data_IF_392029130445
#
_entry.id   IF_392029130445
#
_cell.length_a   1.000
_cell.length_b   1.000
_cell.length_c   1.000
_cell.angle_alpha   90.00
_cell.angle_beta   90.00
_cell.angle_gamma   90.00
#
_symmetry.space_group_name_H-M   'P 1'
#
loop_
_entity.id
_entity.type
_entity.pdbx_description
1 polymer ?
#
# COMPACT_ATOMS: atom_id res chain seq x y z
N UNK A 1 -14.16 -1.56 45.79
CA UNK A 1 -13.62 -1.87 44.62
C UNK A 1 -13.78 -2.70 43.62
N UNK A 2 -13.92 -2.80 42.68
CA UNK A 2 -14.42 -4.02 42.03
C UNK A 2 -13.05 -4.23 41.29
N UNK A 3 -11.77 -4.82 41.41
CA UNK A 3 -10.33 -4.85 41.25
C UNK A 3 -11.05 -5.77 39.96
N UNK A 4 -10.07 -5.65 38.86
CA UNK A 4 -10.14 -6.36 37.47
C UNK A 4 -9.33 -7.18 37.07
N UNK A 5 -10.37 -8.38 36.97
CA UNK A 5 -10.15 -9.72 37.05
C UNK A 5 -8.91 -9.63 35.69
N UNK A 6 -8.60 -8.92 34.70
CA UNK A 6 -7.53 -8.91 34.03
C UNK A 6 -7.49 -7.10 33.74
N UNK A 7 -5.59 -7.26 34.03
CA UNK A 7 -4.97 -6.22 34.00
C UNK A 7 -4.04 -6.18 32.29
N UNK A 8 -4.17 -5.30 31.18
CA UNK A 8 -3.41 -5.11 29.87
C UNK A 8 -3.09 -3.88 30.16
N UNK A 9 -1.54 -4.28 29.89
CA UNK A 9 -1.12 -2.85 29.96
C UNK A 9 0.60 -2.63 31.05
N UNK A 10 1.40 -2.16 31.15
CA UNK A 10 2.47 -2.01 32.35
C UNK A 10 3.46 -2.73 31.99
N UNK A 11 3.17 -3.87 32.67
CA UNK A 11 4.71 -4.86 33.19
C UNK A 11 4.47 -6.15 33.01
N UNK A 12 2.75 -6.76 33.07
CA UNK A 12 1.97 -7.54 33.06
C UNK A 12 1.73 -8.03 32.06
N UNK A 13 1.98 -8.05 30.88
CA UNK A 13 1.66 -8.84 29.62
C UNK A 13 2.93 -9.52 28.90
N UNK A 14 3.11 -10.18 27.61
CA UNK A 14 4.16 -10.12 26.74
C UNK A 14 3.67 -10.77 25.73
N UNK A 15 4.12 -10.27 24.48
CA UNK A 15 4.23 -11.09 23.20
C UNK A 15 4.33 -12.04 22.84
N UNK A 16 4.06 -12.86 22.43
CA UNK A 16 5.23 -14.11 21.80
C UNK A 16 3.91 -14.91 20.83
N UNK A 17 5.01 -15.03 19.80
CA UNK A 17 4.68 -15.87 18.17
C UNK A 17 3.68 -15.37 17.89
N UNK A 18 3.23 -14.00 17.89
CA UNK A 18 1.98 -13.14 17.52
C UNK A 18 0.52 -13.14 18.22
N UNK A 19 1.18 -13.80 19.88
CA UNK A 19 -0.41 -13.86 20.81
C UNK A 19 -0.10 -12.51 21.91
N UNK A 20 -0.92 -13.03 22.37
CA UNK A 20 -1.00 -11.86 23.69
C UNK A 20 -0.96 -12.47 25.16
N UNK A 21 0.09 -13.46 25.94
CA UNK A 21 0.23 -13.67 26.90
C UNK A 21 -0.20 -12.59 28.31
N UNK A 22 -0.95 -13.37 28.84
CA UNK A 22 -1.88 -12.40 30.18
C UNK A 22 -1.51 -13.62 31.21
N UNK A 23 -1.44 -13.42 32.36
CA UNK A 23 -1.13 -13.79 33.76
C UNK A 23 -2.48 -13.69 34.56
N UNK A 24 -3.32 -14.90 35.13
CA UNK A 24 -4.06 -14.94 35.47
C UNK A 24 -4.00 -15.68 36.89
N UNK A 25 -4.48 -15.26 38.04
CA UNK A 25 -4.29 -15.89 39.33
C UNK A 25 -5.57 -17.16 39.31
N UNK A 26 -4.48 -18.19 40.00
CA UNK A 26 -5.38 -19.56 39.16
C UNK A 26 -5.85 -19.80 40.40
N UNK A 27 -5.72 -19.63 42.16
CA UNK A 27 -6.34 -20.19 42.46
C UNK A 27 -5.80 -19.85 44.32
N UNK A 28 -6.44 -20.11 45.12
CA UNK A 28 -6.19 -19.58 46.85
C UNK A 28 -4.52 -19.29 47.18
N UNK A 29 -3.75 -20.47 46.04
CA UNK A 29 -2.42 -20.47 46.40
C UNK A 29 -1.44 -19.15 45.97
N UNK A 30 -1.81 -18.00 45.01
CA UNK A 30 -2.02 -16.79 44.63
C UNK A 30 -0.28 -17.16 43.23
N UNK A 31 -0.83 -18.82 42.76
CA UNK A 31 0.34 -18.62 41.58
C UNK A 31 -0.56 -17.94 40.27
N UNK A 32 0.38 -17.69 39.66
CA UNK A 32 0.42 -17.01 38.41
C UNK A 32 0.27 -18.28 37.20
N UNK A 33 -0.86 -18.19 36.23
CA UNK A 33 -0.75 -19.06 35.00
C UNK A 33 -0.37 -18.42 33.97
N UNK A 34 0.19 -18.73 32.92
CA UNK A 34 0.32 -17.53 31.81
C UNK A 34 -1.24 -18.15 30.79
N UNK A 35 -1.59 -17.14 30.34
CA UNK A 35 -3.21 -17.30 29.79
C UNK A 35 -2.45 -17.14 28.26
N UNK A 36 -3.12 -17.31 27.39
CA UNK A 36 -2.92 -17.43 25.87
C UNK A 36 -4.32 -16.24 24.93
N UNK A 37 -4.34 -15.46 25.11
CA UNK A 37 -5.30 -14.78 24.52
C UNK A 37 -5.42 -15.22 22.64
N UNK A 38 -6.42 -15.16 21.95
CA UNK A 38 -6.59 -15.28 20.32
C UNK A 38 -6.99 -14.24 20.12
N UNK A 39 -6.96 -13.43 19.11
CA UNK A 39 -7.35 -12.10 18.08
C UNK A 39 -8.20 -13.02 16.88
N UNK A 40 -9.28 -12.03 16.43
CA UNK A 40 -9.82 -12.54 14.93
C UNK A 40 -10.31 -10.81 15.18
N UNK A 41 -10.56 -10.74 13.96
CA UNK A 41 -11.04 -9.45 13.70
C UNK A 41 -11.66 -9.36 11.82
N UNK A 42 -11.54 -10.83 11.54
CA UNK A 42 -12.61 -11.31 10.20
C UNK A 42 -11.31 -10.61 8.91
N UNK A 43 -10.66 -9.38 9.06
CA UNK A 43 -9.91 -9.44 7.82
C UNK A 43 -8.50 -8.53 8.66
N UNK A 44 -7.31 -8.81 8.00
CA UNK A 44 -5.83 -8.33 7.74
C UNK A 44 -6.42 -6.85 7.78
N UNK A 45 -7.05 -6.68 6.85
CA UNK A 45 -6.59 -5.28 6.08
C UNK A 45 -7.44 -4.24 7.16
N UNK A 46 -8.35 -4.79 8.01
CA UNK A 46 -9.54 -3.83 8.41
C UNK A 46 -8.51 -2.86 9.42
N UNK A 47 -7.49 -3.32 10.21
CA UNK A 47 -7.16 -2.88 11.32
C UNK A 47 -6.00 -1.72 11.50
N UNK A 48 -6.04 -0.61 11.93
CA UNK A 48 -4.76 0.39 12.06
C UNK A 48 -4.40 0.65 13.70
N UNK A 49 -2.90 0.78 13.44
CA UNK A 49 -2.45 1.02 14.63
C UNK A 49 -1.33 1.92 15.01
N UNK A 50 -1.13 3.00 15.95
CA UNK A 50 -0.15 3.61 16.19
C UNK A 50 1.00 2.89 16.49
N UNK A 51 2.52 2.72 15.36
CA UNK A 51 3.11 1.86 15.49
C UNK A 51 4.36 2.63 16.31
N UNK A 52 5.64 2.44 16.89
CA UNK A 52 6.41 2.75 17.68
C UNK A 52 7.23 3.93 17.30
N UNK A 53 7.13 4.25 15.83
CA UNK A 53 7.38 5.34 15.35
C UNK A 53 6.53 6.87 15.39
N UNK A 54 4.86 6.43 16.04
CA UNK A 54 4.01 7.55 15.99
C UNK A 54 3.63 7.68 14.96
N UNK A 55 3.75 6.93 13.95
CA UNK A 55 2.61 6.76 12.58
C UNK A 55 1.74 5.83 12.93
N UNK A 56 0.67 5.89 11.85
CA UNK A 56 -0.37 4.94 12.11
C UNK A 56 0.23 3.36 10.63
N UNK A 57 -0.17 2.47 11.29
CA UNK A 57 0.17 1.49 10.81
C UNK A 57 -0.98 0.25 10.06
N UNK A 58 -1.22 -0.30 8.81
CA UNK A 58 -1.95 -1.12 8.78
C UNK A 58 -1.79 -2.31 8.23
N UNK A 59 -2.80 -2.96 8.05
CA UNK A 59 -2.09 -4.58 7.54
C UNK A 59 -1.86 -4.68 5.62
N UNK A 60 -0.81 -4.87 5.05
CA UNK A 60 -0.51 -5.00 4.24
C UNK A 60 -0.47 -6.46 3.23
N UNK A 61 -0.59 -6.35 2.29
CA UNK A 61 -0.32 -7.96 1.13
C UNK A 61 0.06 -7.44 0.08
N UNK A 62 1.67 -8.80 -0.24
CA UNK A 62 2.04 -8.61 -1.38
C UNK A 62 1.45 -9.65 -2.75
N UNK A 63 0.32 -9.40 -3.06
CA UNK A 63 -0.47 -9.89 -4.17
C UNK A 63 0.43 -11.24 -5.04
N UNK A 64 1.50 -10.51 -5.25
CA UNK A 64 2.20 -11.26 -6.17
C UNK A 64 2.96 -12.70 -5.43
N UNK A 65 2.96 -13.91 -6.41
CA UNK A 65 3.58 -15.22 -5.56
C UNK A 65 4.96 -14.82 -5.96
N UNK A 66 5.77 -15.94 -5.70
CA UNK A 66 7.67 -15.80 -5.73
C UNK A 66 8.18 -14.27 -5.90
N UNK A 67 7.90 -13.59 -5.26
CA UNK A 67 8.13 -12.21 -5.37
C UNK A 67 9.17 -11.82 -5.93
N UNK A 68 10.38 -12.75 -6.00
CA UNK A 68 11.37 -12.27 -5.88
C UNK A 68 12.16 -13.73 -6.88
N UNK A 69 11.67 -14.34 -7.53
CA UNK A 69 11.81 -15.90 -8.05
C UNK A 69 11.19 -15.98 -9.32
N UNK A 70 12.09 -15.01 -10.07
CA UNK A 70 10.84 -14.50 -11.21
C UNK A 70 11.14 -15.48 -12.32
N UNK A 71 11.85 -16.77 -11.99
CA UNK A 71 12.17 -17.89 -12.79
C UNK A 71 11.20 -19.09 -12.36
N UNK A 72 10.18 -18.97 -11.50
CA UNK A 72 9.86 -20.02 -11.12
C UNK A 72 8.36 -19.36 -11.34
N UNK A 73 7.45 -20.56 -11.63
CA UNK A 73 5.86 -20.28 -11.35
C UNK A 73 5.10 -19.56 -10.26
N UNK A 74 4.23 -18.72 -10.83
CA UNK A 74 3.40 -18.27 -11.43
C UNK A 74 3.89 -17.12 -12.96
N UNK A 75 4.86 -17.12 -12.67
CA UNK A 75 6.18 -15.79 -13.12
C UNK A 75 5.90 -16.80 -14.85
N UNK A 76 5.97 -15.84 -15.84
CA UNK A 76 5.97 -16.23 -17.12
C UNK A 76 6.80 -15.51 -17.91
N UNK A 77 7.77 -15.98 -19.00
CA UNK A 77 8.84 -15.49 -19.38
C UNK A 77 8.65 -15.20 -20.98
N UNK A 78 8.34 -14.46 -21.72
CA UNK A 78 8.36 -14.20 -23.33
C UNK A 78 9.47 -13.53 -23.63
N UNK A 79 10.23 -14.39 -24.64
CA UNK A 79 11.32 -13.36 -25.89
C UNK A 79 12.62 -12.93 -25.07
N UNK A 80 12.77 -13.10 -24.19
CA UNK A 80 13.67 -13.03 -23.35
C UNK A 80 14.51 -14.51 -22.48
N UNK A 81 15.68 -13.84 -21.25
CA UNK A 81 15.95 -14.69 -20.23
C UNK A 81 16.04 -13.90 -18.90
N UNK A 82 16.37 -14.90 -18.27
CA UNK A 82 16.97 -14.53 -17.10
C UNK A 82 17.64 -15.00 -16.45
N UNK A 83 19.03 -13.84 -15.80
CA UNK A 83 20.06 -14.59 -15.14
C UNK A 83 20.08 -13.90 -13.26
N UNK A 84 19.89 -14.99 -12.89
CA UNK A 84 20.01 -14.99 -11.25
C UNK A 84 21.34 -14.22 -10.58
N UNK A 85 21.30 -13.97 -9.38
CA UNK A 85 22.63 -14.30 -8.75
C UNK A 85 23.37 -12.63 -8.66
N UNK A 86 22.43 -11.71 -9.27
CA UNK A 86 23.10 -10.29 -9.26
C UNK A 86 23.16 -9.82 -7.86
N UNK A 87 24.25 -8.70 -8.01
CA UNK A 87 24.26 -7.90 -6.68
C UNK A 87 22.82 -7.00 -6.47
N UNK A 88 22.29 -6.99 -5.23
CA UNK A 88 20.90 -6.75 -5.14
C UNK A 88 20.97 -5.25 -4.54
N UNK A 89 19.87 -4.32 -4.74
CA UNK A 89 19.80 -2.98 -3.82
C UNK A 89 20.26 -3.03 -2.40
N UNK A 90 19.26 -4.13 -1.56
CA UNK A 90 19.82 -4.11 -0.08
C UNK A 90 21.61 -4.92 0.26
N UNK A 91 22.27 -5.46 -0.77
CA UNK A 91 23.32 -6.43 -0.57
C UNK A 91 23.25 -7.20 -0.90
N UNK A 92 22.34 -8.21 -1.27
CA UNK A 92 21.92 -9.39 -1.14
C UNK A 92 22.56 -9.78 -2.91
N UNK A 93 22.58 -11.53 -3.12
CA UNK A 93 23.10 -11.25 -4.15
C UNK A 93 21.69 -12.60 -5.23
N UNK A 94 20.86 -11.91 -4.66
CA UNK A 94 19.24 -12.14 -5.47
C UNK A 94 18.88 -11.60 -6.94
N UNK A 95 19.24 -10.41 -7.00
CA UNK A 95 18.55 -9.55 -7.79
C UNK A 95 18.85 -10.79 -9.62
N UNK A 96 17.86 -10.06 -10.48
CA UNK A 96 18.09 -11.19 -11.71
C UNK A 96 17.97 -9.86 -12.64
N UNK A 97 18.66 -10.50 -13.65
CA UNK A 97 19.50 -9.84 -14.99
C UNK A 97 17.80 -10.09 -16.14
N UNK A 98 16.84 -8.92 -16.54
CA UNK A 98 16.06 -9.47 -17.38
C UNK A 98 16.80 -8.95 -18.86
N UNK A 99 16.96 -9.92 -19.66
CA UNK A 99 17.58 -9.72 -20.89
C UNK A 99 16.36 -10.20 -22.00
N UNK A 100 16.32 -9.30 -23.06
CA UNK A 100 15.20 -8.92 -24.23
C UNK A 100 15.93 -9.97 -25.44
N UNK A 101 15.17 -11.16 -26.03
CA UNK A 101 16.06 -11.17 -27.25
C UNK A 101 15.13 -11.68 -28.17
N UNK A 102 13.94 -10.54 -28.66
CA UNK A 102 13.28 -10.47 -29.30
C UNK A 102 12.27 -9.10 -28.99
N UNK A 103 11.11 -9.31 -30.28
CA UNK A 103 10.47 -8.41 -30.11
C UNK A 103 9.77 -8.27 -28.47
N UNK A 104 8.54 -7.21 -27.81
CA UNK A 104 7.81 -7.75 -26.94
C UNK A 104 8.52 -8.67 -25.71
N UNK A 105 9.80 -8.76 -25.52
CA UNK A 105 9.92 -9.33 -24.82
C UNK A 105 9.91 -8.90 -23.19
N UNK A 106 9.60 -9.80 -22.34
CA UNK A 106 8.93 -9.05 -21.12
C UNK A 106 8.75 -10.37 -19.95
N UNK A 107 8.84 -10.05 -18.73
CA UNK A 107 8.52 -10.70 -17.54
C UNK A 107 7.05 -10.60 -17.23
N UNK A 108 5.83 -11.51 -16.77
CA UNK A 108 5.02 -11.04 -16.68
C UNK A 108 4.25 -12.08 -15.72
N UNK A 109 3.04 -11.65 -14.64
CA UNK A 109 2.66 -12.89 -14.00
C UNK A 109 1.00 -11.96 -13.96
N UNK A 110 0.23 -13.30 -14.27
CA UNK A 110 -1.24 -13.41 -14.02
C UNK A 110 -1.71 -12.98 -12.87
N UNK A 111 -1.83 -12.13 -12.65
CA UNK A 111 -2.61 -11.96 -10.99
C UNK A 111 -3.94 -10.62 -11.16
N UNK A 112 -4.94 -11.02 -11.04
CA UNK A 112 -6.30 -10.34 -10.96
C UNK A 112 -6.46 -9.39 -9.43
N UNK A 113 -6.74 -8.17 -9.92
CA UNK A 113 -6.72 -6.96 -8.94
C UNK A 113 -8.01 -6.01 -9.32
N UNK A 114 -8.14 -5.06 -8.28
CA UNK A 114 -9.18 -4.07 -8.28
C UNK A 114 -9.37 -3.27 -7.11
N UNK A 115 -9.77 -1.79 -7.56
CA UNK A 115 -9.57 -0.57 -7.48
C UNK A 115 -8.24 0.08 -7.13
N UNK A 116 -7.67 0.62 -5.65
CA UNK A 116 -6.41 1.58 -5.78
C UNK A 116 -5.63 0.63 -5.28
N UNK A 117 -4.67 0.65 -6.82
CA UNK A 117 -3.87 -0.54 -6.26
C UNK A 117 -2.65 -0.14 -6.85
N UNK A 118 -1.60 -0.28 -5.83
CA UNK A 118 0.18 0.22 -6.26
C UNK A 118 0.86 -1.08 -6.81
N UNK A 119 2.01 -1.37 -7.58
CA UNK A 119 2.48 -2.08 -7.76
C UNK A 119 4.18 -1.30 -7.98
N UNK A 120 5.11 -1.98 -7.13
CA UNK A 120 6.60 -1.72 -6.96
C UNK A 120 7.30 -2.72 -7.22
N UNK A 121 8.68 -2.41 -8.02
CA UNK A 121 9.95 -3.00 -7.91
C UNK A 121 11.23 -2.12 -8.24
N UNK A 122 11.93 -3.24 -7.30
CA UNK A 122 13.28 -2.38 -7.76
C UNK A 122 13.80 -3.00 -8.92
N UNK A 123 14.75 -1.55 -9.86
CA UNK A 123 14.99 -1.72 -10.82
C UNK A 123 16.71 -1.21 -10.90
N UNK A 124 17.58 -1.42 -11.86
CA UNK A 124 18.68 -0.61 -11.95
C UNK A 124 19.10 -0.60 -13.78
N UNK A 125 19.73 0.23 -14.21
CA UNK A 125 19.88 -0.14 -15.63
C UNK A 125 21.11 -0.77 -15.61
N UNK A 126 20.98 -1.62 -16.98
CA UNK A 126 22.42 -2.12 -17.48
C UNK A 126 22.69 -2.06 -18.85
N UNK A 127 22.31 -2.91 -19.86
CA UNK A 127 22.72 -2.44 -21.24
C UNK A 127 21.57 -1.04 -21.97
N UNK A 128 20.31 -1.74 -21.06
CA UNK A 128 19.43 -0.46 -21.24
C UNK A 128 19.32 0.30 -20.01
N UNK A 129 18.63 1.50 -20.66
CA UNK A 129 18.36 2.84 -19.26
C UNK A 129 16.86 3.22 -18.93
N UNK A 130 16.24 2.63 -19.19
CA UNK A 130 14.42 2.39 -19.84
C UNK A 130 14.15 1.19 -19.21
N UNK A 131 13.19 0.99 -18.29
CA UNK A 131 11.99 0.30 -18.15
C UNK A 131 10.66 0.58 -18.77
N UNK A 132 9.73 -0.24 -18.70
CA UNK A 132 8.12 -0.44 -18.99
C UNK A 132 7.61 -1.20 -18.11
N UNK A 133 6.88 -0.93 -17.35
CA UNK A 133 5.69 -1.65 -16.60
C UNK A 133 4.46 -1.45 -17.72
N UNK A 134 3.65 -2.26 -17.63
CA UNK A 134 2.15 -2.57 -18.52
C UNK A 134 1.57 -3.27 -17.89
N UNK A 135 0.20 -3.21 -17.65
CA UNK A 135 -0.58 -3.63 -16.57
C UNK A 135 -1.89 -3.72 -17.96
N UNK A 136 -2.04 -5.08 -17.92
CA UNK A 136 -3.10 -5.47 -18.84
C UNK A 136 -4.52 -5.65 -18.28
N UNK A 137 -5.62 -5.12 -19.40
CA UNK A 137 -6.97 -5.47 -19.20
C UNK A 137 -7.26 -4.17 -18.21
N UNK A 138 -6.64 -3.15 -17.70
CA UNK A 138 -6.95 -1.57 -17.45
C UNK A 138 -6.13 -0.76 -18.60
N UNK A 139 -5.30 -1.36 -19.13
CA UNK A 139 -4.52 -0.38 -19.98
C UNK A 139 -3.34 0.54 -19.68
N UNK A 140 -2.90 0.29 -18.68
CA UNK A 140 -1.96 1.25 -17.66
C UNK A 140 -0.51 0.95 -18.34
N UNK A 141 0.24 1.67 -18.92
CA UNK A 141 1.81 1.50 -19.02
C UNK A 141 2.33 2.64 -18.80
N UNK A 142 3.12 2.44 -18.19
CA UNK A 142 4.35 3.81 -17.47
C UNK A 142 5.79 3.39 -18.28
N UNK A 143 6.56 4.64 -17.82
CA UNK A 143 8.28 4.02 -18.61
C UNK A 143 9.08 4.93 -17.44
N UNK A 144 9.98 4.46 -16.88
CA UNK A 144 10.84 4.60 -16.01
C UNK A 144 12.61 5.19 -16.92
N UNK A 145 12.85 6.17 -16.53
CA UNK A 145 14.54 6.29 -16.97
C UNK A 145 15.12 5.83 -15.47
N UNK A 146 15.48 4.68 -16.06
CA UNK A 146 16.52 4.05 -14.80
C UNK A 146 17.98 4.95 -14.50
N UNK A 147 18.63 5.87 -15.62
CA UNK A 147 19.96 6.14 -16.04
C UNK A 147 19.64 7.38 -14.86
N UNK A 148 18.86 8.05 -15.02
CA UNK A 148 18.59 9.29 -14.68
C UNK A 148 17.90 9.53 -13.48
N UNK A 149 16.79 8.74 -13.33
CA UNK A 149 16.19 8.41 -12.14
C UNK A 149 14.29 9.52 -12.19
N UNK A 150 14.32 9.50 -13.34
CA UNK A 150 13.52 10.40 -14.03
C UNK A 150 11.79 9.25 -14.18
N UNK A 151 10.41 10.21 -14.01
CA UNK A 151 9.68 9.48 -14.64
C UNK A 151 9.27 9.76 -16.01
N UNK A 152 9.33 8.96 -17.13
CA UNK A 152 9.14 8.74 -18.07
C UNK A 152 7.59 9.03 -18.95
N UNK A 153 7.39 9.14 -20.16
CA UNK A 153 5.64 8.90 -20.47
C UNK A 153 5.02 7.72 -20.00
N UNK A 154 3.50 8.13 -19.58
CA UNK A 154 2.65 7.24 -19.38
C UNK A 154 0.91 7.43 -20.47
N UNK A 155 0.25 6.53 -19.88
CA UNK A 155 -0.88 6.19 -20.55
C UNK A 155 -2.01 5.57 -19.66
N UNK A 156 -3.21 5.80 -20.20
CA UNK A 156 -4.18 4.57 -19.59
C UNK A 156 -5.37 5.31 -18.33
N UNK A 157 -6.70 5.45 -19.24
CA UNK A 157 -7.59 5.86 -17.95
C UNK A 157 -7.23 5.18 -16.48
N UNK A 158 -7.22 4.39 -15.83
CA UNK A 158 -6.70 4.01 -15.04
C UNK A 158 -5.87 4.65 -14.10
N UNK A 159 -4.57 5.09 -14.65
CA UNK A 159 -3.42 5.60 -13.64
C UNK A 159 -3.33 7.05 -13.41
N UNK A 160 -2.89 6.79 -11.47
CA UNK A 160 -2.99 8.26 -10.54
C UNK A 160 -2.13 8.24 -10.46
N UNK A 161 -0.78 7.86 -10.52
CA UNK A 161 0.47 8.41 -10.07
C UNK A 161 1.87 7.80 -10.78
N UNK A 162 2.79 8.22 -10.76
CA UNK A 162 4.40 6.86 -10.60
C UNK A 162 4.81 7.80 -9.75
N UNK A 163 5.89 6.79 -9.24
CA UNK A 163 7.26 7.36 -8.44
C UNK A 163 8.49 6.32 -8.93
N UNK A 164 9.48 7.24 -8.94
CA UNK A 164 11.05 6.55 -9.24
C UNK A 164 11.77 7.44 -8.08
N UNK A 165 11.87 6.40 -7.20
CA UNK A 165 13.02 6.58 -5.98
C UNK A 165 14.61 6.31 -5.72
N UNK A 166 15.06 6.84 -5.27
CA UNK A 166 16.86 6.35 -5.69
C UNK A 166 16.77 5.21 -4.50
N UNK A 167 17.47 4.20 -4.49
CA UNK A 167 18.10 3.50 -3.42
C UNK A 167 18.80 2.69 -3.13
N UNK A 168 19.87 3.35 -2.11
CA UNK A 168 21.14 3.41 -1.95
C UNK A 168 22.11 4.14 -2.53
N UNK A 169 23.25 3.61 -3.28
CA UNK A 169 24.22 4.49 -3.96
C UNK A 169 24.45 3.64 -5.50
N UNK A 170 23.90 2.82 -5.65
CA UNK A 170 24.40 1.91 -6.78
C UNK A 170 23.60 2.04 -8.11
N UNK A 171 22.83 2.94 -7.81
CA UNK A 171 22.10 3.30 -9.35
C UNK A 171 20.86 2.47 -9.28
N UNK A 172 20.49 1.77 -7.85
CA UNK A 172 19.42 1.24 -7.99
C UNK A 172 17.85 2.45 -7.65
N UNK A 173 16.86 2.09 -8.42
CA UNK A 173 15.53 2.32 -8.17
C UNK A 173 14.29 1.64 -7.87
N UNK A 174 13.40 2.48 -6.39
CA UNK A 174 12.59 1.71 -6.31
C UNK A 174 11.37 2.38 -7.58
N UNK A 175 10.76 1.55 -8.79
CA UNK A 175 9.85 2.37 -9.42
C UNK A 175 8.30 1.83 -9.22
N UNK A 176 7.62 2.43 -8.99
CA UNK A 176 5.83 2.25 -8.45
C UNK A 176 5.39 2.85 -9.69
N UNK A 177 4.14 2.21 -9.86
CA UNK A 177 2.62 2.69 -10.55
C UNK A 177 1.27 2.75 -9.84
N UNK A 178 0.46 3.47 -9.42
CA UNK A 178 -0.33 3.74 -8.57
C UNK A 178 -1.85 4.22 -9.92
N UNK A 179 -2.58 3.03 -9.39
CA UNK A 179 -3.85 2.90 -10.09
C UNK A 179 -4.70 2.82 -9.75
N UNK A 180 -5.85 2.68 -10.46
CA UNK A 180 -7.30 2.81 -9.38
C UNK A 180 -8.07 1.69 -10.84
N UNK A 181 -8.93 0.87 -11.01
CA UNK A 181 -9.34 -0.06 -11.79
C UNK A 181 -9.25 -1.76 -11.85
N UNK A 182 -9.53 -2.51 -12.70
CA UNK A 182 -9.64 -3.83 -12.58
C UNK A 182 -8.73 -4.40 -13.61
N UNK A 183 -7.61 -4.71 -13.17
CA UNK A 183 -6.60 -5.65 -13.92
C UNK A 183 -6.44 -7.12 -13.93
N UNK A 184 -5.51 -7.76 -14.69
CA UNK A 184 -5.66 -9.21 -14.71
C UNK A 184 -3.93 -9.68 -15.20
N UNK A 185 -2.89 -8.05 -15.15
CA UNK A 185 -1.81 -8.95 -15.37
C UNK A 185 -0.84 -8.19 -14.90
N UNK A 186 0.49 -8.06 -14.59
CA UNK A 186 1.93 -6.96 -14.51
C UNK A 186 2.68 -7.57 -15.20
N UNK A 187 3.34 -6.68 -16.11
CA UNK A 187 4.08 -6.99 -17.11
C UNK A 187 5.42 -6.05 -17.05
N UNK A 188 6.50 -6.22 -16.57
CA UNK A 188 8.00 -5.53 -16.83
C UNK A 188 8.42 -6.25 -18.17
N UNK A 189 9.16 -5.01 -18.72
CA UNK A 189 9.29 -4.94 -20.12
C UNK A 189 11.04 -4.15 -19.98
N UNK A 190 11.98 -4.52 -20.21
CA UNK A 190 13.08 -3.27 -21.12
C UNK A 190 12.21 -2.37 -21.87
N UNK A 191 13.43 -1.38 -22.04
CA UNK A 191 12.74 -0.61 -23.11
C UNK A 191 14.08 0.42 -23.46
N UNK A 192 13.86 1.04 -24.77
CA UNK A 192 15.19 1.31 -25.18
C UNK A 192 15.18 2.72 -25.16
N UNK A 193 14.07 3.80 -25.04
CA UNK A 193 13.94 5.53 -24.73
C UNK A 193 12.23 4.64 -24.51
N UNK A 194 12.31 6.43 -23.61
CA UNK A 194 11.33 6.90 -23.60
C UNK A 194 10.29 6.83 -24.39
N UNK A 195 8.99 6.17 -23.93
CA UNK A 195 7.87 5.38 -25.09
C UNK A 195 8.12 4.66 -26.11
N UNK A 196 10.06 4.13 -26.30
CA UNK A 196 10.05 2.92 -26.79
C UNK A 196 10.20 1.51 -26.20
N UNK A 197 9.97 0.50 -26.82
CA UNK A 197 9.76 -1.22 -26.29
C UNK A 197 11.39 -0.87 -27.48
N UNK A 198 12.28 -1.89 -26.44
CA UNK A 198 13.49 -2.13 -27.17
C UNK A 198 13.20 -3.17 -27.68
N UNK A 199 14.18 -3.74 -28.66
CA UNK A 199 14.34 -4.88 -30.01
C UNK A 199 15.49 -5.76 -28.97
N UNK A 200 16.21 -5.38 -28.05
CA UNK A 200 17.28 -5.97 -26.94
C UNK A 200 17.88 -5.38 -26.33
N UNK A 201 18.50 -6.08 -24.99
CA UNK A 201 19.10 -5.44 -24.22
C UNK A 201 18.23 -5.63 -22.94
N UNK A 202 19.33 -4.99 -21.85
CA UNK A 202 18.77 -5.67 -20.30
C UNK A 202 18.76 -5.07 -19.39
N UNK A 203 18.06 -5.12 -18.15
CA UNK A 203 17.61 -4.40 -17.19
C UNK A 203 17.95 -5.22 -16.06
N UNK A 204 18.77 -4.69 -14.50
CA UNK A 204 18.51 -5.57 -13.87
C UNK A 204 17.16 -5.20 -12.59
N UNK A 205 16.63 -6.00 -12.34
CA UNK A 205 15.19 -5.99 -11.46
C UNK A 205 15.61 -6.99 -10.01
N UNK A 206 14.68 -6.45 -9.04
CA UNK A 206 14.51 -7.45 -8.03
C UNK A 206 13.38 -6.75 -7.24
N UNK A 207 12.76 -7.90 -6.68
CA UNK A 207 11.56 -7.61 -5.30
C UNK A 207 10.71 -7.06 -5.64
N UNK A 208 9.29 -7.29 -6.88
CA UNK A 208 8.54 -7.24 -7.24
C UNK A 208 7.04 -7.21 -6.16
N UNK A 209 6.34 -6.00 -6.04
CA UNK A 209 4.74 -6.17 -5.11
C UNK A 209 3.91 -5.38 -5.70
N UNK A 210 2.88 -6.30 -5.90
CA UNK A 210 1.44 -5.49 -5.85
C UNK A 210 0.26 -5.64 -4.19
N UNK A 211 0.12 -4.40 -3.95
CA UNK A 211 -0.62 -3.91 -2.58
C UNK A 211 -1.83 -3.15 -2.96
N UNK A 212 -3.03 -3.17 -2.36
CA UNK A 212 -3.91 -2.39 -2.53
C UNK A 212 -3.68 -0.92 -1.21
N UNK A 213 -3.42 -0.17 -2.19
CA UNK A 213 -3.63 1.47 -1.62
C UNK A 213 -2.92 2.44 -2.16
N UNK A 214 -2.86 3.57 -1.72
CA UNK A 214 -2.27 4.40 -2.30
C UNK A 214 -0.33 4.96 -2.43
N UNK A 215 -0.01 3.91 -1.86
CA UNK A 215 2.17 4.02 -2.02
C UNK A 215 2.45 2.94 -1.73
N UNK A 216 3.36 2.37 -2.57
CA UNK A 216 4.23 1.34 -2.22
C UNK A 216 4.91 1.42 -0.36
N UNK A 217 4.05 -0.07 0.17
CA UNK A 217 4.79 -0.14 1.28
C UNK A 217 6.17 -0.86 1.34
N UNK A 218 6.93 -1.26 2.41
CA UNK A 218 7.98 -1.78 2.49
C UNK A 218 8.12 -3.12 2.07
N UNK A 219 8.86 -3.78 1.54
CA UNK A 219 8.74 -4.85 0.12
C UNK A 219 8.60 -6.48 1.41
N UNK A 220 7.50 -6.98 0.75
CA UNK A 220 6.97 -8.28 1.44
C UNK A 220 7.48 -9.59 0.95
N UNK A 221 7.81 -10.00 0.90
CA UNK A 221 8.37 -11.12 0.01
C UNK A 221 7.40 -12.17 0.86
N UNK A 222 7.03 -13.11 -0.84
CA UNK A 222 5.89 -14.28 -0.95
C UNK A 222 7.36 -15.19 -2.22
N UNK A 223 6.50 -16.70 -1.62
CA UNK A 223 6.70 -17.81 -1.93
C UNK A 223 5.42 -18.05 -2.72
N UNK A 224 4.91 -19.43 -2.24
CA UNK A 224 3.71 -20.08 -2.99
C UNK A 224 2.37 -19.72 -2.73
N UNK A 225 2.52 -18.80 -2.04
CA UNK A 225 1.08 -17.56 -0.97
C UNK A 225 1.55 -16.06 -1.55
N UNK A 226 0.90 -15.43 -1.03
CA UNK A 226 0.67 -14.26 -0.27
C UNK A 226 1.41 -14.12 0.58
N UNK A 227 1.55 -12.77 1.19
CA UNK A 227 1.85 -12.87 2.35
C UNK A 227 1.98 -11.39 2.78
N UNK A 228 1.73 -11.26 4.00
CA UNK A 228 0.68 -10.59 4.90
C UNK A 228 1.66 -9.92 5.76
N UNK A 229 1.76 -8.23 6.11
CA UNK A 229 2.44 -7.25 6.97
C UNK A 229 2.17 -6.72 8.12
N UNK A 230 2.50 -6.14 9.02
CA UNK A 230 1.70 -5.01 9.65
C UNK A 230 0.41 -5.30 10.56
N UNK A 231 -0.43 -4.80 10.76
CA UNK A 231 -1.27 -5.41 11.93
C UNK A 231 -1.78 -6.32 11.35
N UNK A 232 -1.78 -7.87 11.39
CA UNK A 232 -2.59 -8.84 11.20
C UNK A 232 -3.84 -9.34 11.92
N UNK A 233 -5.16 -10.06 10.86
CA UNK A 233 -6.29 -10.50 11.51
C UNK A 233 -5.41 -10.91 13.51
N UNK A 234 -5.00 -12.24 13.33
CA UNK A 234 -5.03 -12.96 14.52
C UNK A 234 -3.55 -12.14 15.35
N UNK A 235 -3.48 -11.12 15.40
CA UNK A 235 -2.44 -10.14 16.15
C UNK A 235 -3.21 -9.25 17.09
N UNK A 236 -2.71 -9.08 18.09
CA UNK A 236 -3.19 -7.75 19.16
C UNK A 236 -2.99 -6.46 18.27
N UNK A 237 -3.68 -5.40 18.43
CA UNK A 237 -3.46 -4.02 17.99
C UNK A 237 -3.50 -3.62 19.35
N UNK A 238 -1.33 -3.56 19.25
CA UNK A 238 -0.24 -3.09 20.32
C UNK A 238 -0.44 -1.62 19.72
N UNK A 239 -1.10 -0.48 20.36
CA UNK A 239 -1.05 0.75 20.28
C UNK A 239 -0.01 1.87 20.81
N UNK A 240 1.43 2.22 20.42
CA UNK A 240 2.12 3.00 21.03
C UNK A 240 2.18 4.70 21.29
N UNK A 241 1.80 5.15 22.37
CA UNK A 241 2.75 6.58 22.75
C UNK A 241 3.62 6.80 22.26
N UNK A 242 3.93 7.78 21.49
CA UNK A 242 5.30 8.56 21.00
C UNK A 242 6.00 8.92 22.05
N UNK A 243 7.02 8.52 22.34
CA UNK A 243 8.38 8.68 23.78
C UNK A 243 7.58 7.83 24.69
N UNK A 244 6.85 6.72 24.84
CA UNK A 244 7.02 5.43 25.29
C UNK A 244 6.87 4.05 24.66
N UNK A 245 8.30 3.28 25.72
CA UNK A 245 8.56 2.62 24.99
C UNK A 245 7.27 1.10 25.05
N UNK A 246 6.73 0.93 25.92
CA UNK A 246 5.80 0.07 26.45
C UNK A 246 4.38 0.62 25.60
N UNK A 247 3.48 -0.18 24.84
CA UNK A 247 2.33 -0.31 24.24
C UNK A 247 1.57 -0.80 24.96
N UNK A 248 -0.18 0.05 24.88
CA UNK A 248 -1.05 -0.69 25.10
C UNK A 248 -1.91 -1.32 23.88
N UNK A 249 -2.73 -2.25 24.78
CA UNK A 249 -4.15 -3.03 24.11
C UNK A 249 -5.13 -2.10 23.56
N UNK A 250 -4.93 -1.73 22.11
CA UNK A 250 -6.44 -1.30 21.61
C UNK A 250 -7.60 -1.91 21.50
N UNK A 251 -8.52 -2.33 21.84
CA UNK A 251 -9.84 -2.72 22.10
C UNK A 251 -11.04 -1.32 21.07
N UNK A 252 -11.46 -1.83 20.55
CA UNK A 252 -12.24 -0.92 19.69
C UNK A 252 -13.97 -1.92 19.54
N UNK A 253 -15.05 -1.10 19.77
CA UNK A 253 -16.41 -1.52 18.85
C UNK A 253 -15.96 -1.95 17.65
N UNK A 254 -16.13 -3.36 17.23
CA UNK A 254 -16.56 -3.53 15.72
C UNK A 254 -17.47 -2.11 14.99
N UNK A 255 -16.52 -1.84 13.89
CA UNK A 255 -17.35 -1.00 12.59
C UNK A 255 -16.71 -1.37 11.76
N UNK A 256 -17.91 -0.29 10.66
CA UNK A 256 -17.35 -0.69 9.10
C UNK A 256 -17.79 0.61 8.06
N UNK A 257 -16.27 0.58 8.00
CA UNK A 257 -16.28 1.43 6.82
C UNK A 257 -17.15 1.23 5.93
N UNK A 258 -18.60 2.09 5.43
CA UNK A 258 -19.38 1.79 3.96
C UNK A 258 -18.43 2.73 2.99
N UNK A 259 -17.94 3.76 3.17
CA UNK A 259 -17.13 4.34 1.90
C UNK A 259 -16.89 3.39 1.34
N UNK A 260 -16.46 3.30 0.01
CA UNK A 260 -15.59 2.14 -0.81
C UNK A 260 -14.77 2.11 -1.20
N UNK A 261 -14.31 3.55 -1.51
CA UNK A 261 -13.22 4.30 -1.58
C UNK A 261 -12.68 5.24 -0.93
N UNK A 262 -12.10 4.53 0.42
CA UNK A 262 -11.44 5.59 1.77
C UNK A 262 -10.14 6.21 1.67
N UNK A 263 -9.83 5.89 0.65
CA UNK A 263 -8.24 6.43 0.10
C UNK A 263 -8.20 7.31 -1.34
N UNK A 264 -9.60 7.05 -2.07
CA UNK A 264 -9.52 7.98 -3.13
C UNK A 264 -10.97 7.69 -3.72
N UNK A 265 -11.18 9.13 -3.85
CA UNK A 265 -12.35 9.49 -4.47
C UNK A 265 -13.01 9.32 -5.78
N UNK A 266 -13.69 8.46 -6.36
CA UNK A 266 -14.36 8.21 -7.55
C UNK A 266 -15.44 8.99 -7.81
N UNK A 267 -15.31 9.45 -9.21
CA UNK A 267 -16.37 10.27 -9.90
C UNK A 267 -16.14 11.83 -9.02
N UNK A 268 -15.37 12.17 -8.87
CA UNK A 268 -14.86 13.48 -8.04
C UNK A 268 -15.72 14.80 -8.94
N UNK A 269 -16.42 15.46 -8.25
CA UNK A 269 -17.47 16.60 -9.16
C UNK A 269 -16.29 17.27 -9.73
N UNK A 270 -17.29 17.57 -10.78
CA UNK A 270 -16.01 18.43 -12.06
C UNK A 270 -15.22 19.66 -11.78
N UNK A 271 -15.86 20.51 -10.42
CA UNK A 271 -15.32 21.83 -9.82
C UNK A 271 -14.25 21.41 -9.48
N UNK A 272 -13.93 19.87 -8.87
CA UNK A 272 -12.92 19.32 -8.25
C UNK A 272 -11.80 18.28 -8.89
N UNK A 273 -10.73 18.62 -8.56
CA UNK A 273 -9.95 18.02 -8.44
C UNK A 273 -8.87 17.42 -7.68
N UNK A 274 -7.98 15.72 -8.10
CA UNK A 274 -7.62 15.41 -7.02
C UNK A 274 -5.99 14.68 -7.43
N UNK A 275 -5.11 14.98 -6.59
CA UNK A 275 -3.84 14.52 -7.19
C UNK A 275 -3.13 13.88 -5.80
N UNK A 276 -2.08 12.74 -5.98
CA UNK A 276 -1.47 12.23 -4.85
C UNK A 276 -0.19 13.20 -4.45
N UNK A 277 -0.05 13.62 -3.05
CA UNK A 277 0.55 14.69 -3.21
C UNK A 277 2.03 14.39 -2.62
N UNK A 278 3.08 14.75 -3.15
CA UNK A 278 4.16 14.34 -3.26
C UNK A 278 4.98 14.40 -1.83
N UNK A 279 4.40 14.78 -0.93
CA UNK A 279 4.81 14.46 0.67
C UNK A 279 3.86 13.57 1.33
N UNK A 280 4.44 12.87 2.30
CA UNK A 280 4.03 12.05 3.27
C UNK A 280 3.05 12.53 3.68
N UNK A 281 1.73 11.94 4.16
CA UNK A 281 0.94 12.26 5.89
C UNK A 281 2.12 11.95 6.78
N UNK A 282 1.94 13.03 7.88
CA UNK A 282 2.57 12.43 8.86
C UNK A 282 2.01 11.80 9.70
N UNK A 283 0.61 11.39 9.52
CA UNK A 283 0.11 10.50 10.25
C UNK A 283 -0.31 8.92 9.59
N UNK A 284 0.29 8.72 8.48
CA UNK A 284 0.25 7.27 7.91
C UNK A 284 1.89 7.05 7.22
N UNK A 285 2.50 7.99 6.95
CA UNK A 285 3.85 7.87 6.57
C UNK A 285 3.56 7.35 5.21
N UNK A 286 2.80 7.95 4.23
CA UNK A 286 2.20 7.22 2.68
C UNK A 286 1.71 9.03 2.38
N UNK A 287 1.17 8.83 0.96
CA UNK A 287 0.97 10.01 0.23
C UNK A 287 -0.51 10.29 0.56
N UNK A 288 -1.04 11.51 0.89
CA UNK A 288 -2.29 11.61 0.62
C UNK A 288 -2.98 12.41 -0.69
N UNK A 289 -4.66 12.42 -0.81
CA UNK A 289 -4.84 13.13 -1.36
C UNK A 289 -4.73 14.31 -1.49
N UNK A 290 -4.57 15.60 -2.12
CA UNK A 290 -4.91 16.78 -2.61
C UNK A 290 -5.99 16.85 -3.34
N UNK A 291 -7.23 17.55 -2.70
CA UNK A 291 -8.38 17.95 -3.33
C UNK A 291 -8.09 19.40 -4.08
N UNK A 292 -8.01 19.78 -5.13
CA UNK A 292 -7.98 21.13 -5.28
C UNK A 292 -9.15 21.70 -6.03
N UNK A 293 -9.41 22.80 -5.72
CA UNK A 293 -11.16 23.90 -6.40
C UNK A 293 -10.68 24.36 -7.67
N UNK A 294 -11.12 23.67 -8.96
CA UNK A 294 -10.91 24.46 -10.03
C UNK A 294 -11.56 25.59 -10.38
N UNK A 295 -12.82 26.23 -9.37
CA UNK A 295 -13.65 27.00 -9.55
C UNK A 295 -14.12 27.98 -8.41
N UNK A 296 -14.33 29.17 -8.92
CA UNK A 296 -15.13 29.85 -7.70
C UNK A 296 -16.93 29.52 -7.03
N UNK A 297 -16.91 29.81 -5.88
CA UNK A 297 -18.32 28.92 -5.17
C UNK A 297 -18.27 27.87 -4.39
N UNK A 298 -19.00 27.25 -3.89
CA UNK A 298 -18.74 25.62 -3.00
C UNK A 298 -19.06 25.01 -3.76
N UNK A 299 -17.82 23.88 -3.75
CA UNK A 299 -18.06 22.51 -4.55
C UNK A 299 -17.99 21.67 -3.83
N UNK A 300 -18.76 20.68 -3.72
CA UNK A 300 -19.23 19.65 -3.23
C UNK A 300 -18.44 17.92 -3.95
N UNK A 301 -18.24 16.93 -2.79
CA UNK A 301 -18.45 15.67 -3.06
C UNK A 301 -19.84 14.49 -2.08
N UNK A 302 -19.87 14.59 -3.19
CA UNK A 302 -21.10 13.75 -1.90
C UNK A 302 -20.25 12.14 -1.67
N UNK A 303 -19.85 11.62 -0.60
CA UNK A 303 -19.20 10.78 0.00
C UNK A 303 -20.12 9.20 0.05
N UNK A 304 -20.91 9.07 0.54
CA UNK A 304 -21.68 8.54 1.57
C UNK A 304 -23.28 9.29 1.24
N UNK A 305 -24.13 7.65 0.77
CA UNK A 305 -25.71 7.98 1.26
C UNK A 305 -25.76 7.03 2.00
N UNK A 306 -26.36 7.75 2.98
CA UNK A 306 -26.65 7.01 4.40
C UNK A 306 -28.61 6.52 4.06
N UNK A 307 -28.82 5.04 4.77
CA UNK A 307 -30.51 5.37 4.85
C UNK A 307 -30.70 5.92 5.93
N UNK A 308 -31.77 6.22 5.46
CA UNK A 308 -33.02 6.83 6.32
C UNK A 308 -33.08 6.12 8.16
N UNK A 309 -32.64 6.75 9.03
CA UNK A 309 -32.83 6.34 10.02
C UNK A 309 -31.56 5.73 11.02
N UNK A 310 -30.78 5.65 9.88
CA UNK A 310 -28.98 5.26 10.34
C UNK A 310 -28.25 6.06 10.95
N UNK A 311 -27.63 6.00 12.23
CA UNK A 311 -26.46 6.35 12.75
C UNK A 311 -24.90 6.24 12.29
N UNK A 312 -24.78 7.11 11.53
CA UNK A 312 -23.48 7.29 10.73
C UNK A 312 -22.49 8.25 11.33
N UNK A 313 -21.79 7.89 10.79
CA UNK A 313 -20.35 9.16 11.92
C UNK A 313 -19.69 9.28 10.20
N UNK A 314 -19.19 10.35 10.18
CA UNK A 314 -18.38 10.96 9.13
C UNK A 314 -17.17 11.56 9.07
N UNK A 315 -15.92 10.79 9.33
CA UNK A 315 -15.09 11.64 9.71
C UNK A 315 -13.49 11.33 8.24
N UNK A 316 -13.15 12.22 8.71
CA UNK A 316 -11.53 12.79 7.54
C UNK A 316 -10.66 13.26 8.27
N UNK A 317 -9.41 12.80 7.74
CA UNK A 317 -8.32 13.38 7.94
C UNK A 317 -7.88 14.99 7.30
N UNK A 318 -7.64 15.88 7.07
CA UNK A 318 -7.69 17.03 6.40
C UNK A 318 -6.54 17.92 7.00
N UNK A 319 -5.77 18.49 6.27
CA UNK A 319 -4.55 19.55 6.80
C UNK A 319 -4.83 20.62 5.47
N UNK A 320 -5.04 21.73 5.83
CA UNK A 320 -4.98 23.36 5.38
C UNK A 320 -4.17 23.21 4.20
N UNK A 321 -4.25 23.44 2.85
CA UNK A 321 -3.50 23.97 1.49
C UNK A 321 -2.40 25.00 1.72
N UNK A 322 -2.11 25.02 0.53
CA UNK A 322 -1.20 26.50 0.78
C UNK A 322 -2.20 27.65 0.46
N UNK A 323 -3.12 27.52 -0.52
CA UNK A 323 -3.99 28.37 -0.93
C UNK A 323 -5.33 28.21 -1.01
N UNK A 324 -6.06 29.00 -1.43
CA UNK A 324 -7.87 29.09 -0.95
C UNK A 324 -8.49 29.04 0.10
N UNK A 325 -10.00 28.53 0.25
CA UNK A 325 -10.40 28.31 1.40
C UNK A 325 -10.03 27.55 2.45
N UNK A 326 -10.40 27.64 3.69
CA UNK A 326 -10.19 27.51 5.26
C UNK A 326 -10.99 26.11 5.64
N UNK A 327 -11.80 26.32 4.80
CA UNK A 327 -13.17 25.46 5.81
C UNK A 327 -13.49 23.80 5.16
N UNK A 328 -13.87 22.56 5.79
CA UNK A 328 -14.66 21.62 5.07
C UNK A 328 -15.41 21.85 5.90
N UNK A 329 -16.70 21.75 5.14
CA UNK A 329 -18.02 21.46 5.67
C UNK A 329 -18.38 19.68 5.55
N UNK A 330 -19.01 19.02 6.44
CA UNK A 330 -19.72 18.23 6.10
C UNK A 330 -21.31 18.38 6.28
N UNK A 331 -21.93 17.76 5.15
CA UNK A 331 -23.61 18.15 5.40
C UNK A 331 -23.95 16.98 4.71
N UNK A 332 -25.09 16.39 5.54
CA UNK A 332 -26.34 15.85 5.18
C UNK A 332 -27.30 16.36 3.96
N UNK A 333 -27.04 15.77 3.14
CA UNK A 333 -28.27 16.03 2.25
C UNK A 333 -29.82 15.67 2.27
N UNK A 334 -29.78 15.40 3.72
CA UNK A 334 -31.35 14.81 3.85
C UNK A 334 -32.29 16.36 4.75
N UNK A 335 -31.10 17.09 5.11
CA UNK A 335 -32.11 18.05 5.53
C UNK A 335 -32.70 18.66 3.92
N UNK A 336 -33.50 18.82 3.67
CA UNK A 336 -34.51 19.15 2.48
C UNK A 336 -34.59 20.41 2.53
N UNK A 337 -34.81 21.47 1.86
CA UNK A 337 -34.85 22.97 1.47
C UNK A 337 -36.45 22.91 1.97
N UNK A 338 -36.70 23.12 3.89
CA UNK A 338 -37.32 23.82 3.76
C UNK A 338 -37.48 25.24 3.34
N UNK A 339 -38.31 25.56 2.62
CA UNK A 339 -38.49 27.03 2.16
C UNK A 339 -38.54 28.13 3.02
#
# INVERSE_FOLDING_TARGET
MNNASLELGGTNWAEKDASLLGYTVSDDSGRFFPQEFTFSRGSNLAATRIGKTGLIEKGRENLLLQSNQFNTSPWSLYNGTLTSGQSGYDGSSDAWVLDKSGSDGRIFQNVSFSGVTTFSIYAKPNTNSWMRLYFDTIGVSAFFDLANGVKGSFYGAGLIDLKIESVGTDGWYRCSVLMNGSGSSCRVYTAEANSTSATSGSIYIQDAQLELGLAASPYIPTTTTTAQAGVLENTPRLNYTTGVANPYLLLEPQRTNTYRSSEWIPNLDADLSQEVSDINSPIKNTPFLKITKNTSGLSRQTLYTSTNGDIDTCSVFAKKGSTGGNQIYFADSHYGSST
#
